data_IF_913665146526
#
_entry.id   IF_913665146526
#
_cell.length_a   1.000
_cell.length_b   1.000
_cell.length_c   1.000
_cell.angle_alpha   90.00
_cell.angle_beta   90.00
_cell.angle_gamma   90.00
#
_symmetry.space_group_name_H-M   'P 1'
#
loop_
_entity.id
_entity.type
_entity.pdbx_description
1 polymer ?
#
# COMPACT_ATOMS: atom_id res chain seq x y z
N UNK A 1 -13.69 -2.03 -9.07
CA UNK A 1 -12.93 -4.14 -9.55
C UNK A 1 -13.16 -4.40 -7.98
N UNK A 2 -13.78 -5.40 -7.68
CA UNK A 2 -13.49 -6.72 -7.07
C UNK A 2 -12.83 -7.38 -7.32
N UNK A 3 -11.57 -7.53 -5.81
CA UNK A 3 -11.23 -9.14 -5.82
C UNK A 3 -11.68 -10.27 -5.78
N UNK A 4 -13.19 -10.61 -6.58
CA UNK A 4 -13.30 -11.71 -6.48
C UNK A 4 -13.10 -12.86 -7.01
N UNK A 5 -13.16 -13.89 -7.04
CA UNK A 5 -13.19 -14.67 -8.21
C UNK A 5 -13.53 -14.76 -9.93
N UNK A 6 -13.79 -13.94 -10.40
CA UNK A 6 -14.32 -13.19 -11.07
C UNK A 6 -13.54 -12.16 -11.51
N UNK A 7 -12.81 -11.90 -10.37
CA UNK A 7 -12.19 -10.20 -10.66
C UNK A 7 -13.15 -9.41 -11.40
N UNK A 8 -14.66 -8.98 -11.12
CA UNK A 8 -15.20 -7.99 -11.59
C UNK A 8 -14.94 -6.57 -11.78
N UNK A 9 -15.77 -5.88 -12.71
CA UNK A 9 -14.90 -4.38 -12.92
C UNK A 9 -17.40 -4.02 -12.63
N UNK A 10 -17.21 -3.18 -11.85
CA UNK A 10 -18.75 -3.48 -11.72
C UNK A 10 -18.77 -1.57 -12.16
N UNK A 11 -19.35 -1.21 -12.98
CA UNK A 11 -18.92 0.22 -14.08
C UNK A 11 -20.97 1.04 -13.40
N UNK A 12 -20.25 2.52 -12.95
CA UNK A 12 -21.24 2.60 -12.27
C UNK A 12 -22.15 1.85 -10.97
N UNK A 13 -21.04 1.58 -10.20
CA UNK A 13 -21.37 0.57 -8.81
C UNK A 13 -21.44 1.41 -7.82
N UNK A 14 -22.35 0.88 -6.82
CA UNK A 14 -22.24 1.38 -5.81
C UNK A 14 -22.40 0.12 -4.27
N UNK A 15 -21.81 0.27 -3.41
CA UNK A 15 -21.15 -0.77 -1.97
C UNK A 15 -21.87 -0.43 -0.56
N UNK A 16 -22.65 -1.30 -0.44
CA UNK A 16 -23.75 -1.33 1.01
C UNK A 16 -22.37 -1.69 1.75
N UNK A 17 -22.90 -0.72 3.02
CA UNK A 17 -21.83 -1.22 3.89
C UNK A 17 -22.62 -1.18 5.37
N UNK A 18 -22.66 -1.88 6.89
CA UNK A 18 -23.20 -2.38 7.54
C UNK A 18 -22.27 -2.67 8.59
N UNK A 19 -21.78 -1.36 9.76
CA UNK A 19 -20.78 -1.07 10.33
C UNK A 19 -19.64 -1.40 9.87
N UNK A 20 -18.66 -2.68 9.62
CA UNK A 20 -17.71 -3.21 9.45
C UNK A 20 -17.73 -4.11 8.44
N UNK A 21 -18.71 -4.67 8.49
CA UNK A 21 -18.95 -5.00 6.57
C UNK A 21 -19.36 -4.89 5.15
N UNK A 22 -19.22 -5.28 4.44
CA UNK A 22 -19.04 -5.01 3.10
C UNK A 22 -20.76 -5.81 2.80
N UNK A 23 -22.35 -5.71 2.77
CA UNK A 23 -23.10 -6.26 2.70
C UNK A 23 -23.61 -6.99 1.33
N UNK A 24 -23.29 -5.64 0.72
CA UNK A 24 -23.38 -6.08 -0.74
C UNK A 24 -22.71 -4.97 -1.55
N UNK A 25 -22.02 -5.41 -3.10
CA UNK A 25 -21.89 -4.79 -3.99
C UNK A 25 -22.11 -5.06 -5.07
N UNK A 26 -22.66 -3.76 -6.37
CA UNK A 26 -23.60 -4.35 -7.48
C UNK A 26 -23.65 -3.00 -8.18
N UNK A 27 -24.02 -2.59 -9.06
CA UNK A 27 -24.71 -1.65 -10.15
C UNK A 27 -25.34 -0.76 -9.02
N UNK A 28 -25.22 0.60 -9.05
CA UNK A 28 -25.73 1.64 -8.09
C UNK A 28 -27.72 1.80 -8.07
N UNK A 29 -28.19 1.33 -8.96
CA UNK A 29 -29.54 0.84 -8.87
C UNK A 29 -30.29 0.01 -8.47
N UNK A 30 -29.13 -1.27 -8.59
CA UNK A 30 -29.70 -2.96 -7.96
C UNK A 30 -29.81 -1.91 -6.28
N UNK A 31 -28.17 -1.78 -5.58
CA UNK A 31 -28.10 -1.39 -4.56
C UNK A 31 -29.24 -0.69 -3.76
N UNK A 32 -29.71 0.80 -4.92
CA UNK A 32 -30.36 1.76 -4.35
C UNK A 32 -31.62 0.86 -4.21
N UNK A 33 -32.39 -0.10 -4.95
CA UNK A 33 -33.42 -0.74 -4.76
C UNK A 33 -33.88 -1.41 -3.56
N UNK A 34 -32.60 -2.08 -2.79
CA UNK A 34 -32.69 -2.85 -1.92
C UNK A 34 -32.45 -2.35 -0.41
N UNK A 35 -31.37 -1.50 -0.47
CA UNK A 35 -30.92 -0.72 0.75
C UNK A 35 -31.29 0.93 0.62
N UNK A 36 -31.15 1.36 2.15
CA UNK A 36 -31.09 2.72 2.34
C UNK A 36 -30.31 2.66 3.37
N UNK A 37 -29.10 3.21 3.38
CA UNK A 37 -28.20 3.65 4.22
C UNK A 37 -28.26 5.01 5.56
N UNK A 38 -28.11 5.30 6.24
CA UNK A 38 -28.28 6.25 7.16
C UNK A 38 -27.26 7.43 6.98
N UNK A 39 -26.20 7.24 5.94
CA UNK A 39 -25.48 8.25 5.60
C UNK A 39 -25.11 7.25 4.04
N UNK A 40 -24.98 8.47 2.81
CA UNK A 40 -24.77 8.34 1.38
C UNK A 40 -23.63 9.20 0.89
N UNK A 41 -22.07 8.35 0.36
CA UNK A 41 -21.20 9.14 -0.20
C UNK A 41 -21.29 9.32 -1.51
N UNK A 42 -21.10 10.18 -2.08
CA UNK A 42 -21.37 10.38 -3.63
C UNK A 42 -19.61 10.39 -4.27
N UNK A 43 -19.44 9.21 -4.56
CA UNK A 43 -17.87 8.73 -5.19
C UNK A 43 -17.97 9.11 -6.60
N UNK A 44 -18.84 9.99 -7.09
CA UNK A 44 -18.97 10.28 -9.28
C UNK A 44 -17.71 10.39 -9.47
N UNK A 45 -17.06 10.02 -10.33
CA UNK A 45 -15.66 10.30 -10.98
C UNK A 45 -14.41 9.69 -10.16
N UNK A 46 -14.56 8.58 -9.04
CA UNK A 46 -13.46 8.24 -8.27
C UNK A 46 -14.20 6.27 -8.53
N UNK A 47 -12.87 6.07 -7.93
CA UNK A 47 -12.78 4.37 -8.05
C UNK A 47 -12.74 3.69 -6.66
N UNK A 48 -13.57 2.68 -6.04
CA UNK A 48 -13.71 2.29 -5.14
C UNK A 48 -13.01 0.88 -5.75
N UNK A 49 -11.94 0.41 -4.70
CA UNK A 49 -11.19 -0.56 -4.22
C UNK A 49 -11.10 -1.37 -2.87
N UNK A 50 -10.78 -2.63 -3.07
CA UNK A 50 -10.32 -3.20 -1.54
C UNK A 50 -8.61 -2.67 -1.29
N UNK A 51 -9.10 -2.04 0.32
CA UNK A 51 -7.71 -2.24 0.97
C UNK A 51 -6.54 -2.78 0.28
N UNK A 52 -5.69 -2.04 0.27
CA UNK A 52 -4.00 -2.59 0.01
C UNK A 52 -3.51 -3.25 1.34
N UNK A 53 -3.59 -4.10 1.51
CA UNK A 53 -2.35 -4.96 2.77
C UNK A 53 -1.19 -4.82 2.11
N UNK A 54 -0.11 -4.14 2.84
CA UNK A 54 1.40 -4.06 3.37
C UNK A 54 1.62 -5.14 3.93
N UNK A 55 2.47 -5.98 3.57
CA UNK A 55 3.11 -7.06 4.01
C UNK A 55 4.45 -7.44 4.72
N UNK A 56 4.66 -5.80 4.25
CA UNK A 56 6.36 -5.42 4.34
C UNK A 56 6.63 -4.08 4.86
N UNK A 57 6.51 -3.80 6.07
CA UNK A 57 6.68 -2.83 6.65
C UNK A 57 7.96 -2.60 7.62
N UNK A 58 9.00 -1.73 7.34
CA UNK A 58 10.21 -1.07 8.49
C UNK A 58 9.59 0.35 8.87
N UNK A 59 8.81 0.43 9.83
CA UNK A 59 7.90 1.74 9.81
C UNK A 59 9.11 2.96 10.73
N UNK A 60 10.51 2.29 11.54
CA UNK A 60 11.23 3.07 12.20
C UNK A 60 11.54 3.74 10.82
N UNK A 61 12.22 3.03 9.44
CA UNK A 61 13.20 4.37 8.85
C UNK A 61 12.54 5.18 7.54
N UNK A 62 11.02 5.24 7.89
CA UNK A 62 10.10 6.43 7.77
C UNK A 62 11.00 7.94 7.65
N UNK A 63 11.33 7.40 9.11
CA UNK A 63 12.27 8.53 9.85
C UNK A 63 13.55 9.01 9.15
N UNK A 64 14.00 8.08 8.14
CA UNK A 64 15.35 7.95 7.79
C UNK A 64 15.22 8.44 6.05
N UNK A 65 13.92 8.47 5.92
CA UNK A 65 13.20 8.07 4.34
C UNK A 65 14.45 9.91 3.51
N UNK A 66 15.18 9.66 2.80
CA UNK A 66 16.17 10.30 2.53
C UNK A 66 17.24 10.87 2.69
N UNK A 67 17.78 10.14 3.68
CA UNK A 67 19.01 10.11 4.36
C UNK A 67 20.11 9.23 4.12
N UNK A 68 19.82 7.94 3.59
CA UNK A 68 20.95 6.97 3.15
C UNK A 68 21.22 7.36 1.78
N UNK A 69 20.35 8.39 0.95
CA UNK A 69 21.05 8.47 -0.16
C UNK A 69 21.91 9.36 -0.61
N UNK A 70 22.04 10.45 0.73
CA UNK A 70 23.08 11.41 0.64
C UNK A 70 24.23 10.95 1.29
N UNK A 71 24.17 9.67 2.58
CA UNK A 71 25.43 9.09 2.79
C UNK A 71 26.38 8.07 2.32
N UNK A 72 26.17 7.38 1.18
CA UNK A 72 26.52 6.55 0.43
C UNK A 72 27.25 7.26 -0.57
N UNK A 73 26.84 8.75 -0.93
CA UNK A 73 27.86 9.72 -2.21
C UNK A 73 28.91 10.17 -1.13
N UNK A 74 28.88 10.72 -0.03
CA UNK A 74 29.50 11.21 0.65
C UNK A 74 30.71 9.62 1.15
N UNK A 75 30.34 8.37 1.14
CA UNK A 75 31.17 7.70 1.59
C UNK A 75 32.38 6.98 0.25
N UNK A 76 31.12 6.87 -0.95
CA UNK A 76 32.42 6.61 -2.02
C UNK A 76 33.50 7.48 -2.06
N UNK A 77 33.33 9.08 -2.00
CA UNK A 77 34.65 9.84 -1.63
C UNK A 77 36.27 9.18 -0.68
N UNK A 78 35.98 8.65 0.05
CA UNK A 78 36.80 8.15 1.19
C UNK A 78 37.22 6.52 1.38
N UNK A 79 37.03 6.28 -0.46
CA UNK A 79 37.89 5.00 -0.34
C UNK A 79 36.95 3.79 0.49
N UNK A 80 35.94 4.09 1.22
CA UNK A 80 35.38 2.56 1.91
C UNK A 80 34.43 2.39 1.12
N UNK A 81 34.86 1.04 0.79
CA UNK A 81 33.38 0.11 0.03
C UNK A 81 32.37 -0.18 0.61
N UNK A 82 31.17 0.01 0.41
CA UNK A 82 29.99 -0.56 1.41
C UNK A 82 29.60 -1.22 0.03
N UNK A 83 29.32 -2.71 0.64
CA UNK A 83 29.28 -3.83 0.42
C UNK A 83 27.83 -4.29 0.47
N UNK A 84 26.70 -4.04 -0.47
CA UNK A 84 25.56 -4.17 -0.70
C UNK A 84 25.39 -5.55 -0.49
N UNK A 85 25.28 -6.77 0.26
CA UNK A 85 24.67 -8.24 -0.25
C UNK A 85 23.16 -8.25 -0.58
N UNK A 86 23.25 -8.83 -2.00
CA UNK A 86 21.95 -8.06 -2.67
C UNK A 86 20.99 -9.40 -1.81
N UNK A 87 21.18 -10.38 -1.38
CA UNK A 87 20.16 -11.53 -0.81
C UNK A 87 19.65 -10.81 0.74
N UNK A 88 20.19 -9.96 1.11
CA UNK A 88 19.28 -9.46 2.29
C UNK A 88 18.57 -8.08 2.31
N UNK A 89 17.30 -8.14 2.55
CA UNK A 89 16.71 -7.16 2.58
C UNK A 89 16.82 -6.24 4.54
N UNK A 90 17.27 -7.34 5.26
CA UNK A 90 17.93 -6.90 6.31
C UNK A 90 19.57 -6.12 6.68
N UNK A 91 19.34 -4.68 6.93
CA UNK A 91 20.46 -4.16 6.74
C UNK A 91 20.70 -4.14 8.47
N UNK A 92 21.88 -5.26 8.32
CA UNK A 92 23.18 -5.27 9.70
C UNK A 92 24.25 -4.73 9.00
N UNK A 93 24.65 -3.40 8.71
CA UNK A 93 26.12 -3.31 8.16
C UNK A 93 27.13 -4.00 8.93
N UNK A 94 27.91 -4.86 8.88
CA UNK A 94 28.99 -5.21 9.60
C UNK A 94 30.12 -4.95 8.45
N UNK A 95 31.03 -4.49 8.89
CA UNK A 95 32.18 -4.10 7.93
C UNK A 95 33.66 -4.18 8.99
N UNK A 96 34.74 -4.71 8.13
CA UNK A 96 35.95 -5.16 8.25
C UNK A 96 36.53 -4.25 8.29
N UNK A 97 37.50 -3.69 9.26
CA UNK A 97 38.40 -2.68 9.35
C UNK A 97 39.93 -3.59 9.23
N UNK A 98 40.45 -3.81 8.10
CA UNK A 98 41.68 -3.38 7.94
C UNK A 98 42.59 -2.37 8.49
N UNK A 99 44.00 -3.12 9.55
CA UNK A 99 44.85 -2.41 9.95
C UNK A 99 45.81 -2.35 8.57
#
# INVERSE_FOLDING_TARGET
>A
MTMDDDGRVVASGAVAIDGSDIVAVDVADAIQQEFRGSETIDAAGRVVLPGLINTHIRALMVLCRGLVARETKAAGLRGVGVSHKLESNMKLASGTARW
#
